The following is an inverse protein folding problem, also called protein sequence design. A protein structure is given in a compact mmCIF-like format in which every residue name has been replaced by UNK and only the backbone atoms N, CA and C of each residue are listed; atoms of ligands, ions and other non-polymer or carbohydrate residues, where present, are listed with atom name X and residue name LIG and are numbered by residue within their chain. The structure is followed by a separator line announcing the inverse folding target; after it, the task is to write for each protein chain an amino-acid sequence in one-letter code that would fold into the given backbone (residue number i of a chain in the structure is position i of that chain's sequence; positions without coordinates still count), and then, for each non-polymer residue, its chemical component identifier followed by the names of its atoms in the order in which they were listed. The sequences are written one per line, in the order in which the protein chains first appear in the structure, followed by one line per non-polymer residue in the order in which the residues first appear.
data_IF_422914162145
#
_entry.id   IF_422914162145
#
_cell.length_a   1.000
_cell.length_b   1.000
_cell.length_c   1.000
_cell.angle_alpha   90.00
_cell.angle_beta   90.00
_cell.angle_gamma   90.00
#
_symmetry.space_group_name_H-M   'P 1'
#
loop_
_entity.id
_entity.type
_entity.pdbx_description
1 polymer ?
#
# COMPACT_ATOMS: atom_id res chain seq x y z
N UNK A 1 10.91 3.96 -1.76
CA UNK A 1 8.98 3.31 -0.98
C UNK A 1 8.06 4.30 -1.95
N UNK A 2 7.16 3.66 -2.65
CA UNK A 2 6.80 4.15 -3.57
C UNK A 2 4.98 3.88 -3.55
N UNK A 3 4.02 4.07 -4.20
CA UNK A 3 2.86 4.07 -4.51
C UNK A 3 2.31 3.10 -5.05
N UNK A 4 0.78 2.76 -4.54
CA UNK A 4 0.45 1.57 -5.69
C UNK A 4 0.26 1.99 -7.34
N UNK A 5 1.04 2.60 -8.17
CA UNK A 5 0.38 2.86 -9.49
C UNK A 5 1.22 1.72 -10.21
N UNK A 6 1.13 0.62 -10.90
CA UNK A 6 1.96 0.15 -11.98
C UNK A 6 2.66 0.34 -13.46
N UNK A 7 2.76 1.80 -12.96
CA UNK A 7 3.66 2.45 -14.27
C UNK A 7 4.83 3.69 -13.50
N UNK A 8 4.64 3.45 -12.34
CA UNK A 8 5.20 3.89 -11.42
C UNK A 8 6.65 3.10 -10.78
N UNK A 9 5.65 2.03 -10.45
CA UNK A 9 6.21 0.85 -9.61
C UNK A 9 7.50 0.29 -10.98
N UNK A 10 6.82 -0.02 -12.07
CA UNK A 10 7.58 -0.44 -13.96
C UNK A 10 8.69 0.41 -13.86
N UNK A 11 8.53 2.03 -13.60
CA UNK A 11 9.48 2.93 -13.98
C UNK A 11 10.65 2.63 -13.32
N UNK A 12 10.21 2.45 -12.03
CA UNK A 12 11.67 2.44 -10.80
C UNK A 12 12.34 0.78 -11.23
N UNK A 13 11.18 -0.23 -11.43
CA UNK A 13 12.18 -1.18 -11.56
C UNK A 13 13.10 -1.09 -12.37
N UNK A 14 12.74 -0.15 -14.05
CA UNK A 14 13.91 -0.29 -15.05
C UNK A 14 14.67 0.07 -14.76
N UNK A 15 14.39 1.69 -13.77
CA UNK A 15 15.61 2.62 -13.60
C UNK A 15 16.55 2.08 -12.95
N UNK A 16 16.29 1.31 -12.09
CA UNK A 16 16.95 1.11 -10.45
C UNK A 16 17.03 -0.20 -10.17
N UNK A 17 17.27 -1.27 -10.89
CA UNK A 17 17.18 -2.84 -11.02
C UNK A 17 17.76 -3.40 -10.02
N UNK A 18 18.91 -3.12 -9.23
CA UNK A 18 19.53 -3.01 -7.90
C UNK A 18 18.47 -2.46 -6.67
N UNK A 19 17.61 -1.75 -6.65
CA UNK A 19 16.56 -1.44 -5.40
C UNK A 19 15.91 -2.40 -5.31
N UNK A 20 15.61 -2.19 -3.83
CA UNK A 20 14.52 -2.36 -3.00
C UNK A 20 13.30 -2.31 -3.48
N UNK A 21 12.25 -2.29 -3.90
CA UNK A 21 11.11 -1.58 -4.20
C UNK A 21 10.23 -2.04 -3.05
N UNK A 22 9.73 -0.88 -2.50
CA UNK A 22 8.67 -1.43 -1.21
C UNK A 22 7.54 -0.41 -1.82
N UNK A 23 5.98 -0.86 -1.23
CA UNK A 23 5.24 -0.27 -1.28
C UNK A 23 5.19 0.87 0.01
N UNK A 24 4.35 2.02 -0.17
CA UNK A 24 3.88 2.84 1.14
C UNK A 24 2.68 2.15 1.93
N UNK A 25 3.13 2.35 3.25
CA UNK A 25 2.10 1.25 4.37
C UNK A 25 0.84 2.69 3.96
N UNK A 26 1.04 3.64 4.66
CA UNK A 26 0.03 4.82 4.13
C UNK A 26 -1.01 4.58 3.11
N UNK A 27 -0.50 4.45 1.40
CA UNK A 27 -1.47 4.95 0.43
C UNK A 27 -1.84 3.05 0.23
N UNK A 28 -1.34 2.30 1.13
CA UNK A 28 -1.79 0.57 0.83
C UNK A 28 -2.87 0.53 2.13
N UNK A 29 -2.97 1.60 3.25
CA UNK A 29 -4.27 1.40 3.76
C UNK A 29 -5.17 2.63 3.31
N UNK A 30 -4.55 3.39 2.25
CA UNK A 30 -5.90 4.05 1.68
C UNK A 30 -6.13 3.57 0.76
N UNK A 31 -5.94 2.68 -0.69
CA UNK A 31 -6.64 1.81 -1.31
C UNK A 31 -7.71 0.80 -0.53
N UNK A 32 -7.12 0.02 0.40
CA UNK A 32 -8.46 -1.01 1.19
C UNK A 32 -9.63 0.17 1.76
N UNK A 33 -9.04 1.20 2.56
CA UNK A 33 -9.84 1.88 3.13
C UNK A 33 -10.87 2.75 2.16
N UNK A 34 -10.59 3.24 1.21
CA UNK A 34 -11.51 3.25 0.23
C UNK A 34 -12.21 2.62 -0.50
N UNK A 35 -11.70 1.49 -0.47
CA UNK A 35 -12.56 0.01 -1.25
C UNK A 35 -13.31 -0.03 -0.36
N UNK A 36 -13.39 -0.17 1.40
CA UNK A 36 -14.14 -0.68 2.31
C UNK A 36 -15.32 0.87 2.35
N UNK A 37 -14.83 1.61 2.30
CA UNK A 37 -15.77 2.85 1.90
C UNK A 37 -16.96 3.09 1.03
N UNK A 38 -16.60 2.65 -0.58
CA UNK A 38 -17.02 2.32 -1.90
C UNK A 38 -18.25 1.32 -1.33
N UNK A 39 -18.12 -0.06 -0.34
CA UNK A 39 -18.75 -0.94 -0.54
C UNK A 39 -19.43 -0.84 0.90
N UNK A 40 -19.49 -0.05 1.78
CA UNK A 40 -20.46 0.93 2.82
C UNK A 40 -19.97 0.09 4.24
N UNK A 41 -18.49 -0.53 4.46
CA UNK A 41 -18.11 -0.94 5.58
C UNK A 41 -17.30 -0.24 6.37
N UNK A 42 -17.71 0.86 6.27
CA UNK A 42 -16.64 2.15 6.53
C UNK A 42 -17.01 2.27 8.67
N UNK A 43 -18.12 1.81 8.84
CA UNK A 43 -18.34 1.71 10.36
C UNK A 43 -18.30 0.63 10.47
N UNK A 44 -18.54 -0.58 10.19
CA UNK A 44 -18.23 -1.95 10.50
C UNK A 44 -16.26 -2.16 10.88
N UNK A 45 -15.72 -1.39 9.67
CA UNK A 45 -13.59 -1.07 10.13
C UNK A 45 -13.54 -0.39 11.10
N UNK A 46 -14.61 0.96 11.67
CA UNK A 46 -14.06 1.61 13.09
C UNK A 46 -14.28 0.84 13.98
N UNK A 47 -15.10 0.06 14.18
CA UNK A 47 -16.17 -0.63 15.20
C UNK A 47 -15.80 -2.05 15.75
N UNK A 48 -15.41 -2.53 14.81
CA UNK A 48 -15.13 -4.22 15.09
C UNK A 48 -13.34 -4.51 15.10
N UNK A 49 -12.86 -4.53 16.18
CA UNK A 49 -11.44 -4.80 16.27
C UNK A 49 -10.63 -5.85 14.87
N UNK A 50 -12.04 -7.02 15.13
CA UNK A 50 -11.04 -8.17 14.37
C UNK A 50 -11.74 -8.28 12.86
N UNK A 51 -12.45 -7.31 12.12
CA UNK A 51 -12.23 -6.77 10.97
C UNK A 51 -11.12 -5.99 10.51
N UNK A 52 -10.06 -6.31 10.77
CA UNK A 52 -8.64 -5.60 10.63
C UNK A 52 -7.87 -6.04 9.28
N UNK A 53 -8.34 -5.87 8.08
CA UNK A 53 -7.54 -6.48 7.07
C UNK A 53 -6.43 -6.09 6.67
N UNK A 54 -5.77 -4.67 6.84
CA UNK A 54 -4.60 -4.14 6.79
C UNK A 54 -3.25 -5.03 7.60
N UNK A 55 -4.09 -5.54 8.74
CA UNK A 55 -3.23 -6.94 9.58
C UNK A 55 -2.17 -7.54 8.90
N UNK A 56 -2.69 -7.95 7.54
CA UNK A 56 -2.26 -8.58 6.52
C UNK A 56 -0.78 -8.38 6.28
N UNK A 57 -0.60 -7.07 6.43
CA UNK A 57 0.47 -6.14 5.88
C UNK A 57 1.75 -6.45 7.02
N UNK A 58 1.48 -7.09 8.17
CA UNK A 58 2.41 -7.00 9.40
C UNK A 58 2.59 -8.79 9.37
N UNK A 59 2.42 -9.14 8.36
CA UNK A 59 2.20 -10.72 8.54
C UNK A 59 3.09 -11.61 7.71
N UNK A 60 4.15 -12.51 7.96
CA UNK A 60 5.45 -13.03 6.81
C UNK A 60 5.03 -13.09 5.67
N UNK A 61 5.03 -12.49 4.68
CA UNK A 61 4.54 -12.78 3.15
C UNK A 61 4.35 -14.05 2.82
N UNK A 62 5.31 -15.60 3.45
CA UNK A 62 4.87 -16.37 2.85
C UNK A 62 3.42 -17.20 4.02
N UNK A 63 3.26 -16.35 4.63
CA UNK A 63 1.94 -17.16 5.57
C UNK A 63 0.62 -15.83 5.35
N UNK A 64 0.98 -15.10 4.51
CA UNK A 64 -0.16 -14.11 4.10
C UNK A 64 -1.46 -14.92 3.67
N UNK A 65 -1.04 -15.69 2.62
CA UNK A 65 -2.14 -16.52 1.61
C UNK A 65 -2.84 -17.46 2.78
N UNK A 66 -2.44 -17.92 3.49
CA UNK A 66 -3.05 -19.14 4.21
C UNK A 66 -3.35 -18.32 5.46
N UNK A 67 -3.41 -16.85 6.23
CA UNK A 67 -4.02 -16.32 7.18
C UNK A 67 -4.96 -16.21 6.34
N UNK A 68 -4.76 -15.52 5.12
CA UNK A 68 -5.83 -14.73 3.93
C UNK A 68 -7.46 -15.53 4.60
N UNK A 69 -6.92 -16.56 3.77
CA UNK A 69 -7.96 -17.85 4.00
C UNK A 69 -8.65 -18.57 5.24
N UNK A 70 -7.86 -18.41 6.06
CA UNK A 70 -8.48 -18.45 7.41
C UNK A 70 -9.43 -18.02 7.64
N UNK A 71 -9.06 -16.29 7.34
CA UNK A 71 -9.75 -15.43 7.95
C UNK A 71 -11.10 -15.05 7.27
N UNK A 72 -11.38 -15.88 6.58
CA UNK A 72 -12.84 -15.75 5.08
C UNK A 72 -13.57 -17.09 6.09
N UNK A 73 -13.21 -17.77 6.95
CA UNK A 73 -14.30 -18.95 7.84
C UNK A 73 -14.69 -18.23 9.15
N UNK A 74 -13.64 -16.95 9.29
CA UNK A 74 -14.15 -16.76 10.85
C UNK A 74 -15.91 -15.28 10.58
N UNK A 75 -16.54 -15.24 11.65
CA UNK A 75 -17.70 -14.73 11.71
C UNK A 75 -17.28 -13.16 11.17
N UNK A 76 -16.48 -12.97 11.40
CA UNK A 76 -16.66 -11.16 11.01
C UNK A 76 -15.65 -10.94 9.60
N UNK A 77 -15.53 -11.88 8.86
CA UNK A 77 -15.47 -12.02 7.61
C UNK A 77 -15.82 -12.25 6.60
N UNK A 78 -17.59 -12.42 7.10
CA UNK A 78 -18.77 -13.20 6.31
C UNK A 78 -19.15 -11.71 5.63
N UNK A 79 -19.73 -12.09 4.27
CA UNK A 79 -20.57 -11.32 3.08
C UNK A 79 -19.98 -9.53 3.49
N UNK A 80 -18.49 -10.13 3.09
CA UNK A 80 -17.68 -8.96 2.29
C UNK A 80 -17.11 -9.64 0.72
N UNK A 81 -17.64 -10.30 0.15
CA UNK A 81 -17.37 -10.62 -1.33
C UNK A 81 -16.63 -10.40 -2.19
N UNK A 82 -17.35 -8.77 -2.06
CA UNK A 82 -16.60 -7.59 -2.61
C UNK A 82 -15.40 -6.98 -2.15
N UNK A 83 -14.92 -7.07 -1.16
CA UNK A 83 -13.61 -6.90 -0.80
C UNK A 83 -12.98 -8.06 -0.77
N UNK A 84 -13.14 -9.26 -0.62
CA UNK A 84 -12.35 -10.58 -0.93
C UNK A 84 -11.81 -10.73 -2.27
N UNK A 85 -12.67 -10.48 -3.22
CA UNK A 85 -12.58 -10.13 -4.57
C UNK A 85 -11.46 -9.30 -4.72
N UNK A 86 -11.97 -8.11 -4.27
CA UNK A 86 -10.57 -7.02 -4.67
C UNK A 86 -9.50 -7.48 -4.31
N UNK A 87 -9.32 -7.75 -2.79
CA UNK A 87 -8.06 -8.26 -2.07
C UNK A 87 -7.28 -9.66 -2.72
N UNK A 88 -8.09 -10.30 -3.32
CA UNK A 88 -7.68 -11.72 -4.35
C UNK A 88 -7.50 -10.83 -5.75
N UNK A 89 -8.00 -9.89 -6.37
CA UNK A 89 -6.95 -9.37 -7.58
C UNK A 89 -5.87 -8.46 -7.33
N UNK A 90 -6.36 -7.59 -6.60
CA UNK A 90 -5.00 -6.67 -5.86
C UNK A 90 -3.62 -7.37 -5.13
N UNK A 91 -3.81 -7.89 -4.43
CA UNK A 91 -2.69 -8.11 -3.62
C UNK A 91 -2.73 -9.70 -3.28
N UNK A 92 -3.51 -10.61 -3.07
CA UNK A 92 -3.52 -12.05 -2.68
C UNK A 92 -3.38 -12.51 -4.09
N UNK A 93 -3.84 -12.98 -4.92
CA UNK A 93 -3.79 -13.24 -6.25
C UNK A 93 -4.67 -14.43 -6.47
N UNK A 94 -6.28 -14.04 -7.19
CA UNK A 94 -6.91 -15.36 -7.56
C UNK A 94 -6.72 -16.49 -7.47
N UNK A 95 -7.29 -17.41 -6.76
CA UNK A 95 -7.19 -18.54 -7.09
C UNK A 95 -8.43 -19.45 -8.39
N UNK A 96 -7.70 -19.60 -8.84
CA UNK A 96 -8.22 -20.39 -10.24
C UNK A 96 -7.91 -21.77 -10.74
N UNK A 97 -8.52 -22.80 -10.47
CA UNK A 97 -8.22 -24.21 -11.00
C UNK A 97 -7.35 -24.74 -9.96
N UNK A 98 -7.24 -24.55 -8.69
CA UNK A 98 -6.26 -24.84 -7.87
C UNK A 98 -4.38 -23.90 -8.13
N UNK A 99 -4.70 -23.25 -8.59
CA UNK A 99 -3.74 -22.00 -8.90
C UNK A 99 -3.56 -20.73 -8.54
N UNK A 100 -2.66 -20.22 -7.87
CA UNK A 100 -3.16 -18.67 -7.74
C UNK A 100 -2.36 -18.12 -9.25
N UNK A 101 -3.34 -16.56 -9.54
CA UNK A 101 -2.72 -16.07 -10.51
C UNK A 101 -1.98 -14.90 -9.63
N UNK A 102 -0.85 -14.48 -10.30
CA UNK A 102 0.04 -12.82 -10.39
C UNK A 102 -1.28 -11.87 -9.49
N UNK A 103 -0.82 -11.67 -8.41
CA UNK A 103 -1.67 -10.36 -7.85
C UNK A 103 -1.34 -8.87 -8.74
N UNK A 104 -1.93 -7.48 -9.05
CA UNK A 104 -1.53 -6.42 -9.48
C UNK A 104 -0.15 -5.95 -8.55
N UNK A 105 -0.25 -5.90 -7.81
CA UNK A 105 0.49 -5.70 -6.88
C UNK A 105 1.50 -7.20 -5.58
N UNK A 106 2.16 -7.63 -6.22
CA UNK A 106 3.06 -8.52 -5.45
C UNK A 106 2.95 -8.54 -3.74
N UNK A 107 2.43 -9.31 -3.12
CA UNK A 107 2.77 -9.96 -1.38
C UNK A 107 4.50 -9.40 -0.78
N UNK A 108 5.58 -9.15 -1.68
CA UNK A 108 6.47 -8.41 -0.82
C UNK A 108 6.45 -7.31 -1.59
N UNK A 109 6.02 -6.36 -2.02
CA UNK A 109 6.07 -5.22 -2.06
C UNK A 109 5.25 -4.53 -0.94
N UNK A 110 4.20 -4.98 -0.67
CA UNK A 110 2.90 -4.15 0.26
C UNK A 110 3.10 -4.37 1.63
N UNK A 111 3.68 -5.97 2.02
CA UNK A 111 3.62 -6.30 3.23
C UNK A 111 5.28 -5.35 3.86
N UNK A 112 5.19 -5.45 5.21
CA UNK A 112 5.90 -4.73 6.22
C UNK A 112 6.55 -5.14 7.19
N UNK A 113 6.23 -6.61 7.38
CA UNK A 113 6.74 -7.44 8.00
C UNK A 113 8.21 -7.67 8.48
N UNK A 114 9.49 -7.71 7.13
CA UNK A 114 10.58 -7.46 7.26
C UNK A 114 11.01 -6.45 7.44
N UNK A 115 10.77 -4.87 7.34
CA UNK A 115 10.63 -3.92 7.80
C UNK A 115 10.39 -3.61 8.95
N UNK A 116 9.32 -4.14 9.51
CA UNK A 116 8.93 -4.11 11.17
C UNK A 116 10.21 -4.84 11.97
N UNK A 117 10.77 -5.93 11.46
CA UNK A 117 11.40 -6.68 12.24
C UNK A 117 12.92 -5.93 12.34
N UNK A 118 13.46 -5.22 10.91
CA UNK A 118 14.53 -4.32 10.96
C UNK A 118 14.22 -2.45 11.55
N UNK A 119 13.07 -2.17 12.26
CA UNK A 119 12.86 -1.11 12.52
C UNK A 119 12.93 0.23 11.00
N UNK A 120 12.80 -0.32 9.91
CA UNK A 120 12.55 0.30 8.98
C UNK A 120 10.95 1.65 8.91
N UNK A 121 11.50 2.28 8.11
CA UNK A 121 10.29 3.50 8.16
C UNK A 121 9.08 2.45 7.00
N UNK A 122 8.23 2.76 7.46
CA UNK A 122 6.65 2.12 7.13
C UNK A 122 5.89 2.63 6.05
N UNK A 123 6.22 4.37 6.09
CA UNK A 123 5.96 5.05 5.22
C UNK A 123 6.60 6.28 4.80
N UNK A 124 6.28 6.82 3.80
CA UNK A 124 7.19 8.28 3.60
C UNK A 124 7.09 9.14 4.59
N UNK A 125 6.99 9.56 5.42
CA UNK A 125 6.00 10.63 6.25
C UNK A 125 7.23 11.36 6.26
N UNK A 126 8.37 11.37 6.29
CA UNK A 126 9.55 11.75 6.77
C UNK A 126 9.82 12.93 4.84
N UNK A 127 9.49 12.35 3.95
CA UNK A 127 9.64 12.64 2.56
C UNK A 127 8.46 13.59 2.26
N UNK A 128 7.09 13.34 2.99
CA UNK A 128 5.94 13.90 2.86
C UNK A 128 5.95 15.26 3.66
N UNK A 129 6.52 15.00 5.16
CA UNK A 129 6.93 16.17 5.62
C UNK A 129 7.97 17.42 5.21
N UNK A 130 9.22 16.96 4.64
CA UNK A 130 10.36 17.60 3.63
C UNK A 130 9.36 18.47 2.30
N UNK A 131 8.52 17.30 1.44
CA UNK A 131 7.50 18.01 0.64
C UNK A 131 6.98 19.13 0.86
N UNK A 132 6.16 19.28 2.16
CA UNK A 132 5.14 20.42 2.33
C UNK A 132 5.85 21.29 3.05
N UNK A 133 6.90 21.11 3.86
CA UNK A 133 8.04 22.45 4.25
C UNK A 133 8.62 22.89 3.02
N UNK A 134 8.90 22.31 1.86
CA UNK A 134 9.44 22.76 0.09
C UNK A 134 8.24 23.50 0.08
N UNK A 135 7.23 22.59 -0.66
CA UNK A 135 5.87 23.67 -1.02
C UNK A 135 5.57 24.90 -0.09
N UNK A 136 5.58 24.64 1.37
CA UNK A 136 5.28 26.37 2.23
C UNK A 136 6.73 27.03 1.74
N UNK A 137 8.19 26.96 1.61
CA UNK A 137 8.91 27.29 0.98
C UNK A 137 8.71 27.94 -0.46
N UNK A 138 8.19 27.16 -1.12
CA UNK A 138 8.34 27.72 -2.63
C UNK A 138 7.00 28.64 -2.97
N UNK A 139 6.11 28.80 -1.78
CA UNK A 139 4.86 29.88 -1.65
C UNK A 139 3.49 29.84 -3.21
N UNK A 140 3.48 28.85 -3.35
CA UNK A 140 2.64 28.61 -4.70
C UNK A 140 1.75 27.55 -4.83
N UNK A 141 0.75 27.79 -4.81
CA UNK A 141 -0.06 26.10 -4.89
C UNK A 141 0.28 25.55 -6.30
N UNK A 142 0.66 26.11 -7.51
CA UNK A 142 0.90 24.97 -8.70
C UNK A 142 2.39 25.50 -9.45
N UNK A 143 3.48 25.48 -8.65
CA UNK A 143 4.90 26.34 -9.32
C UNK A 143 4.87 25.37 -10.60
N UNK A 144 5.15 25.63 -11.54
CA UNK A 144 5.76 24.95 -13.19
C UNK A 144 7.06 24.25 -12.67
N UNK A 145 7.06 22.85 -13.03
CA UNK A 145 8.33 21.99 -12.74
C UNK A 145 9.76 22.84 -12.84
N UNK A 146 9.68 23.78 -13.83
CA UNK A 146 11.22 24.56 -14.00
C UNK A 146 11.51 25.34 -12.80
N UNK A 147 9.95 25.97 -11.79
CA UNK A 147 10.19 26.73 -10.47
C UNK A 147 10.69 26.10 -9.68
N UNK A 148 10.33 24.64 -9.65
CA UNK A 148 10.36 23.73 -8.31
C UNK A 148 12.06 23.45 -8.51
N UNK A 149 12.37 22.80 -9.59
CA UNK A 149 14.21 22.55 -9.86
C UNK A 149 15.58 23.60 -9.56
N UNK A 150 14.76 25.23 -9.71
CA UNK A 150 15.47 26.20 -9.56
C UNK A 150 15.73 26.19 -7.59
N UNK A 151 14.41 26.23 -7.28
CA UNK A 151 14.07 26.44 -5.56
C UNK A 151 14.99 24.92 -4.94
N UNK A 152 15.15 24.15 -5.42
CA UNK A 152 15.66 22.68 -5.25
C UNK A 152 17.41 23.16 -5.51
N UNK A 153 17.76 23.34 -6.15
CA UNK A 153 19.37 23.96 -6.61
C UNK A 153 20.04 25.38 -5.34
N UNK A 154 18.87 25.99 -4.28
CA UNK A 154 19.10 27.03 -3.43
C UNK A 154 19.62 26.19 -2.23
N UNK A 155 18.67 24.96 -2.18
CA UNK A 155 18.72 24.22 -0.98
C UNK A 155 19.65 22.96 -0.64
N UNK A 156 20.80 23.24 -1.53
CA UNK A 156 21.81 22.32 -1.84
C UNK A 156 23.12 23.21 -1.33
#
# INVERSE_FOLDING_TARGET
MVDFEPAAIKAFQNTFPAATITGCMFHFGQCVWRKLQAEGFSERYRNEPDFALLALAFVPPQDVIELFEHLLEDPAYRNIDVICDYMDDSVIGRLRRARRGPPRFAIKLWSKFSRVMGNEPRSNNAIEGWHNAFNNVVGFAHPTATKRARKLQQEQ
#
